data_IF_191236350605
#
_entry.id   IF_191236350605
#
_cell.length_a   1.000
_cell.length_b   1.000
_cell.length_c   1.000
_cell.angle_alpha   90.00
_cell.angle_beta   90.00
_cell.angle_gamma   90.00
#
_symmetry.space_group_name_H-M   'P 1'
#
loop_
_entity.id
_entity.type
_entity.pdbx_description
1 polymer ?
#
# COMPACT_ATOMS: atom_id res chain seq x y z
N UNK A 1 7.44 -20.24 0.13
CA UNK A 1 6.32 -21.10 -1.03
C UNK A 1 5.42 -20.25 -0.71
N UNK A 2 5.32 -19.05 -1.61
CA UNK A 2 3.78 -18.55 -0.78
C UNK A 2 2.43 -19.05 -1.02
N UNK A 3 1.83 -18.97 0.11
CA UNK A 3 0.51 -19.34 -0.25
C UNK A 3 -0.70 -18.14 -0.25
N UNK A 4 -1.39 -18.80 -0.68
CA UNK A 4 -2.41 -17.50 -1.00
C UNK A 4 -4.10 -18.13 -0.47
N UNK A 5 -4.57 -17.53 0.19
CA UNK A 5 -6.08 -17.49 0.39
C UNK A 5 -6.89 -16.62 -0.02
N UNK A 6 -7.98 -16.91 -0.99
CA UNK A 6 -8.95 -16.19 -1.72
C UNK A 6 -10.09 -16.53 -0.90
N UNK A 7 -10.33 -17.33 -0.13
CA UNK A 7 -11.86 -17.20 0.31
C UNK A 7 -11.64 -17.34 2.19
N UNK A 8 -12.18 -16.21 2.70
CA UNK A 8 -12.03 -16.34 4.40
C UNK A 8 -13.78 -16.58 4.51
N UNK A 9 -13.59 -17.05 5.60
CA UNK A 9 -14.61 -17.36 6.89
C UNK A 9 -15.19 -15.91 6.96
N UNK A 10 -16.54 -15.97 7.48
CA UNK A 10 -17.07 -14.80 8.34
C UNK A 10 -16.43 -14.25 9.51
N UNK A 11 -15.69 -15.31 10.32
CA UNK A 11 -15.30 -14.56 11.50
C UNK A 11 -13.69 -14.20 11.32
N UNK A 12 -12.88 -14.53 10.32
CA UNK A 12 -11.90 -14.28 9.83
C UNK A 12 -12.16 -12.39 8.84
N UNK A 13 -13.05 -12.45 7.90
CA UNK A 13 -13.53 -11.30 7.45
C UNK A 13 -13.44 -10.36 8.76
N UNK A 14 -14.27 -10.84 9.84
CA UNK A 14 -14.52 -9.55 10.83
C UNK A 14 -13.44 -9.13 11.59
N UNK A 15 -12.35 -9.92 11.86
CA UNK A 15 -11.21 -10.00 11.96
C UNK A 15 -10.22 -9.06 11.56
N UNK A 16 -10.06 -9.38 10.33
CA UNK A 16 -9.37 -8.42 8.98
C UNK A 16 -10.11 -7.05 9.75
N UNK A 17 -11.07 -6.86 9.55
CA UNK A 17 -11.78 -5.63 9.52
C UNK A 17 -11.64 -5.08 10.49
N UNK A 18 -11.56 -5.50 11.44
CA UNK A 18 -11.58 -5.32 13.22
C UNK A 18 -9.83 -4.37 12.95
N UNK A 19 -9.04 -5.51 12.41
CA UNK A 19 -7.27 -5.02 12.48
C UNK A 19 -7.56 -3.86 11.21
N UNK A 20 -7.20 -4.23 10.18
CA UNK A 20 -7.43 -3.25 8.51
C UNK A 20 -8.21 -1.97 9.22
N UNK A 21 -9.24 -1.97 9.60
CA UNK A 21 -10.09 -0.31 9.51
C UNK A 21 -9.32 0.96 10.27
N UNK A 22 -8.58 0.15 11.02
CA UNK A 22 -8.08 1.22 12.26
C UNK A 22 -6.77 1.60 11.80
N UNK A 23 -6.11 1.12 10.80
CA UNK A 23 -4.95 1.24 10.32
C UNK A 23 -5.06 1.90 8.65
N UNK A 24 -6.57 1.57 8.00
CA UNK A 24 -7.04 2.29 7.19
C UNK A 24 -7.61 3.09 7.10
N UNK A 25 -8.52 3.86 8.80
CA UNK A 25 -9.20 5.41 8.98
C UNK A 25 -8.18 6.32 9.60
N UNK A 26 -6.74 5.94 9.94
CA UNK A 26 -5.79 6.88 10.55
C UNK A 26 -5.57 7.39 9.23
N UNK A 27 -5.64 7.10 8.08
CA UNK A 27 -5.02 7.50 6.63
C UNK A 27 -6.21 8.69 5.50
N UNK A 28 -5.92 9.93 6.15
CA UNK A 28 -6.23 11.27 5.52
C UNK A 28 -6.18 10.99 4.29
N UNK A 29 -5.41 10.44 3.38
CA UNK A 29 -5.30 10.59 2.15
C UNK A 29 -6.07 9.28 1.57
N UNK A 30 -7.11 8.36 2.63
CA UNK A 30 -7.27 7.22 1.57
C UNK A 30 -8.60 6.68 2.82
N UNK A 31 -8.50 7.48 4.05
CA UNK A 31 -9.90 6.71 4.58
C UNK A 31 -11.01 6.65 4.79
N UNK A 32 -11.43 7.71 4.00
CA UNK A 32 -12.86 8.19 3.48
C UNK A 32 -12.75 7.49 2.49
N UNK A 33 -12.42 6.99 1.76
CA UNK A 33 -12.33 6.06 0.41
C UNK A 33 -12.90 4.85 0.71
N UNK A 34 -11.67 4.30 1.87
CA UNK A 34 -11.71 2.76 1.77
C UNK A 34 -12.67 2.58 3.13
N UNK A 35 -12.92 3.40 4.02
CA UNK A 35 -13.99 3.55 4.89
C UNK A 35 -15.85 3.18 4.30
N UNK A 36 -16.18 3.87 3.06
CA UNK A 36 -16.73 3.81 2.07
C UNK A 36 -16.69 2.56 1.51
N UNK A 37 -15.86 2.17 0.87
CA UNK A 37 -15.85 0.92 -0.06
C UNK A 37 -14.59 -0.52 0.98
N UNK A 38 -15.50 -0.75 2.30
CA UNK A 38 -14.46 -1.36 3.20
C UNK A 38 -15.28 -2.56 3.05
N UNK A 39 -16.68 -2.97 2.89
CA UNK A 39 -17.16 -4.78 2.42
C UNK A 39 -16.65 -4.90 1.41
N UNK A 40 -16.98 -4.30 0.14
CA UNK A 40 -16.50 -4.61 -1.03
C UNK A 40 -14.89 -5.36 -1.34
N UNK A 41 -13.92 -4.11 -0.56
CA UNK A 41 -12.83 -4.61 -0.65
C UNK A 41 -12.30 -5.49 0.32
N UNK A 42 -13.05 -5.92 1.07
CA UNK A 42 -13.16 -7.44 2.19
C UNK A 42 -13.38 -8.03 1.16
N UNK A 43 -14.75 -8.37 0.34
CA UNK A 43 -15.49 -9.18 -0.48
C UNK A 43 -14.17 -9.67 -1.51
N UNK A 44 -13.16 -8.43 -2.08
CA UNK A 44 -12.08 -9.43 -2.99
C UNK A 44 -11.24 -9.15 -2.20
N UNK A 45 -11.06 -9.32 -1.10
CA UNK A 45 -9.31 -9.48 -0.40
C UNK A 45 -8.71 -10.94 -0.56
N UNK A 46 -7.40 -10.76 -0.72
CA UNK A 46 -6.69 -12.23 -0.99
C UNK A 46 -5.62 -11.39 -0.05
N UNK A 47 -5.24 -13.03 0.78
CA UNK A 47 -3.81 -12.90 1.71
C UNK A 47 -2.81 -13.80 1.16
N UNK A 48 -1.93 -13.11 1.47
CA UNK A 48 -0.45 -13.38 0.61
C UNK A 48 0.10 -14.08 2.19
N UNK A 49 1.00 -14.82 2.57
CA UNK A 49 1.86 -15.89 3.67
C UNK A 49 3.03 -16.63 3.17
N UNK A 50 4.26 -16.21 3.93
CA UNK A 50 5.26 -17.19 3.85
C UNK A 50 5.05 -18.67 4.67
N UNK A 51 4.08 -18.52 5.36
CA UNK A 51 3.71 -19.98 6.11
C UNK A 51 2.17 -20.03 5.88
N UNK A 52 1.76 -20.85 6.47
CA UNK A 52 0.18 -21.42 6.58
C UNK A 52 -0.54 -20.81 7.34
N UNK A 53 -0.97 -19.59 7.50
CA UNK A 53 -2.05 -18.76 8.63
C UNK A 53 -3.31 -20.12 8.65
N UNK A 54 -3.23 -20.43 9.83
CA UNK A 54 -4.08 -20.80 10.14
C UNK A 54 -5.79 -20.14 10.76
N UNK A 55 -6.77 -20.80 10.82
CA UNK A 55 -7.89 -20.19 10.82
C UNK A 55 -7.90 -19.45 12.01
N UNK A 56 -7.66 -20.24 13.28
CA UNK A 56 -6.93 -19.55 14.74
C UNK A 56 -5.87 -18.48 15.41
N UNK A 57 -5.14 -18.14 14.17
CA UNK A 57 -4.28 -17.06 14.52
C UNK A 57 -5.14 -15.77 14.52
N UNK A 58 -4.90 -14.79 15.42
CA UNK A 58 -4.91 -13.69 14.82
C UNK A 58 -4.62 -12.65 13.84
N UNK A 59 -4.75 -11.68 13.61
CA UNK A 59 -3.73 -10.51 12.16
C UNK A 59 -2.90 -10.29 13.30
N UNK A 60 -1.77 -10.01 13.04
CA UNK A 60 -0.53 -9.21 13.96
C UNK A 60 0.28 -10.34 15.23
N UNK A 61 -0.38 -12.02 14.93
CA UNK A 61 0.32 -12.69 15.71
C UNK A 61 2.11 -12.56 14.95
N UNK A 62 3.00 -13.13 15.42
CA UNK A 62 3.98 -13.28 14.76
C UNK A 62 4.17 -14.67 14.29
N UNK A 63 3.68 -14.55 12.72
CA UNK A 63 3.70 -15.74 11.31
C UNK A 63 4.83 -16.89 11.92
N UNK A 64 6.17 -16.83 12.10
CA UNK A 64 7.14 -17.48 12.14
C UNK A 64 7.90 -17.80 10.47
N UNK A 65 7.29 -16.98 9.91
CA UNK A 65 7.23 -16.96 8.38
C UNK A 65 8.93 -16.39 7.68
N UNK A 66 9.08 -17.02 6.36
CA UNK A 66 10.53 -16.46 5.87
C UNK A 66 10.13 -14.55 5.60
N UNK A 67 10.02 -13.58 6.33
CA UNK A 67 10.02 -11.93 5.88
C UNK A 67 10.15 -11.50 4.54
N UNK A 68 11.62 -12.32 4.14
CA UNK A 68 12.20 -12.17 2.46
C UNK A 68 11.12 -12.47 1.33
N UNK A 69 10.47 -14.04 1.35
CA UNK A 69 9.58 -14.13 0.51
C UNK A 69 8.05 -13.02 -0.06
N UNK A 70 7.68 -12.94 1.30
CA UNK A 70 6.72 -11.18 0.90
C UNK A 70 6.65 -10.30 0.50
N UNK A 71 8.18 -10.06 1.03
CA UNK A 71 8.63 -8.80 0.42
C UNK A 71 9.33 -8.83 -0.99
N UNK A 72 9.94 -9.65 -1.38
CA UNK A 72 10.24 -10.20 -2.74
C UNK A 72 9.01 -9.64 -3.68
N UNK A 73 7.86 -10.39 -3.62
CA UNK A 73 7.03 -10.74 -3.76
C UNK A 73 6.12 -9.15 -4.23
N UNK A 74 5.66 -8.35 -2.81
CA UNK A 74 5.47 -7.11 -2.76
C UNK A 74 6.30 -6.46 -4.39
N UNK A 75 7.50 -6.41 -4.14
CA UNK A 75 8.43 -5.92 -5.22
C UNK A 75 8.38 -6.24 -6.18
N UNK A 76 7.62 -7.67 -6.52
CA UNK A 76 7.69 -8.24 -8.00
C UNK A 76 6.06 -7.33 -8.61
N UNK A 77 5.59 -7.61 -7.43
CA UNK A 77 3.79 -7.12 -7.82
C UNK A 77 3.83 -5.23 -7.87
N UNK A 78 4.69 -4.57 -7.60
CA UNK A 78 5.00 -3.62 -7.76
C UNK A 78 5.54 -2.95 -9.01
N UNK A 79 6.55 -3.45 -9.14
CA UNK A 79 6.89 -3.92 -10.77
C UNK A 79 6.42 -4.10 -11.70
N UNK A 80 5.28 -5.27 -11.56
CA UNK A 80 4.32 -6.12 -12.50
C UNK A 80 3.68 -4.94 -12.98
N UNK A 81 3.09 -4.13 -11.58
CA UNK A 81 1.80 -3.26 -11.90
C UNK A 81 2.51 -1.96 -12.79
N UNK A 82 3.04 -1.49 -12.29
CA UNK A 82 4.07 -0.27 -12.77
C UNK A 82 4.81 -0.61 -14.59
N UNK A 83 4.66 -1.89 -15.28
CA UNK A 83 4.92 -1.53 -16.50
C UNK A 83 3.31 -2.31 -17.36
N UNK A 84 2.36 -2.98 -16.52
CA UNK A 84 1.25 -3.28 -17.04
C UNK A 84 0.33 -1.83 -17.61
N UNK A 85 0.21 -1.38 -16.64
CA UNK A 85 -0.58 -0.53 -16.94
C UNK A 85 -0.32 0.98 -17.19
N UNK A 86 -1.34 2.02 -17.95
CA UNK A 86 -1.34 3.22 -18.20
C UNK A 86 -1.31 4.72 -17.44
N UNK A 87 -0.22 5.10 -17.40
CA UNK A 87 0.01 5.98 -16.16
C UNK A 87 -0.10 5.63 -14.85
N UNK A 88 0.46 4.39 -14.64
CA UNK A 88 0.32 4.20 -13.18
C UNK A 88 1.71 4.58 -11.83
N UNK A 89 0.98 4.84 -10.97
CA UNK A 89 1.68 5.56 -9.47
C UNK A 89 1.36 4.35 -8.76
N UNK A 90 2.41 4.19 -8.16
CA UNK A 90 2.39 3.63 -6.86
C UNK A 90 2.56 4.38 -5.60
N UNK A 91 1.57 4.53 -4.57
CA UNK A 91 2.35 5.33 -3.22
C UNK A 91 2.34 4.17 -2.04
N UNK A 92 3.46 4.51 -1.42
CA UNK A 92 3.78 3.62 -0.61
C UNK A 92 4.20 4.47 0.80
N UNK A 93 2.86 4.93 1.66
CA UNK A 93 2.79 5.11 3.04
C UNK A 93 3.95 4.97 3.69
N UNK A 94 3.90 5.72 5.01
CA UNK A 94 5.08 5.62 6.14
C UNK A 94 4.32 6.39 7.18
N UNK A 95 3.68 4.84 7.93
CA UNK A 95 3.28 5.22 9.45
C UNK A 95 3.54 5.44 10.72
N UNK A 96 5.30 5.71 10.42
CA UNK A 96 6.31 6.33 11.65
C UNK A 96 6.42 7.24 10.83
N UNK A 97 6.77 7.91 9.83
CA UNK A 97 7.47 8.71 9.52
C UNK A 97 6.41 10.18 9.54
N UNK A 98 6.70 11.06 10.42
CA UNK A 98 6.41 12.66 9.91
C UNK A 98 7.33 13.35 8.65
N UNK A 99 7.13 14.46 8.18
CA UNK A 99 7.36 15.07 7.29
C UNK A 99 8.48 16.45 8.14
N UNK A 100 7.79 16.47 9.42
CA UNK A 100 8.49 16.98 10.50
C UNK A 100 9.77 16.01 11.35
N UNK A 101 10.10 15.33 11.10
CA UNK A 101 10.77 14.42 11.95
C UNK A 101 12.43 14.80 10.95
N UNK A 102 13.28 15.00 12.29
CA UNK A 102 14.38 15.05 12.05
C UNK A 102 15.24 13.90 11.30
N UNK A 103 14.97 12.84 11.46
CA UNK A 103 15.58 12.03 10.52
C UNK A 103 15.47 11.90 8.77
N UNK A 104 14.08 12.20 8.08
CA UNK A 104 14.06 12.88 6.82
C UNK A 104 14.94 13.75 6.37
N UNK A 105 15.63 14.47 7.17
CA UNK A 105 15.85 15.92 6.93
C UNK A 105 17.40 15.49 6.35
N UNK A 106 18.38 14.07 6.79
CA UNK A 106 19.39 14.25 6.53
C UNK A 106 20.10 12.91 6.21
N UNK A 107 19.28 11.66 6.04
CA UNK A 107 19.49 10.31 5.54
C UNK A 107 19.05 9.59 4.47
N UNK A 108 17.78 10.13 4.21
CA UNK A 108 16.52 10.07 3.80
C UNK A 108 16.62 10.45 2.28
N UNK A 109 16.22 9.58 0.61
CA UNK A 109 15.98 10.61 -0.50
C UNK A 109 14.89 11.63 -0.34
N UNK A 110 14.86 12.70 -1.17
CA UNK A 110 14.55 13.73 -1.59
C UNK A 110 12.85 13.60 -1.62
N UNK A 111 12.37 12.48 -1.94
CA UNK A 111 11.32 11.83 -3.16
C UNK A 111 10.32 11.07 -2.21
N UNK A 112 9.70 12.35 -1.64
CA UNK A 112 8.62 12.09 -0.74
C UNK A 112 7.19 13.35 -1.30
N UNK A 113 5.85 12.55 -1.06
CA UNK A 113 4.63 13.56 -1.22
C UNK A 113 4.31 13.77 0.31
N UNK A 114 3.36 14.42 0.87
CA UNK A 114 2.90 14.55 1.83
C UNK A 114 1.59 15.60 1.39
N UNK A 115 0.73 15.06 2.62
CA UNK A 115 -0.92 15.16 2.38
C UNK A 115 -1.52 15.11 3.54
N UNK A 116 -2.30 16.08 4.53
CA UNK A 116 -2.36 16.18 5.49
C UNK A 116 -1.44 15.40 6.57
N UNK A 117 -0.04 16.05 6.88
CA UNK A 117 0.81 15.47 7.58
C UNK A 117 1.45 14.15 7.43
N UNK A 118 0.77 13.37 6.70
CA UNK A 118 1.26 11.82 6.29
C UNK A 118 2.04 11.87 5.12
N UNK A 119 3.13 11.27 5.38
CA UNK A 119 4.23 10.92 4.16
C UNK A 119 3.78 9.77 3.09
N UNK A 120 4.11 9.97 1.84
CA UNK A 120 4.07 9.21 0.49
C UNK A 120 5.13 8.55 -0.08
N UNK A 121 5.61 7.95 -0.60
CA UNK A 121 6.37 7.66 -1.12
C UNK A 121 6.32 6.91 -2.43
N UNK A 122 6.23 8.21 -3.67
CA UNK A 122 5.90 7.64 -4.61
C UNK A 122 6.44 6.81 -5.43
N UNK A 123 6.22 5.87 -6.75
CA UNK A 123 6.81 5.34 -7.39
C UNK A 123 6.07 5.14 -8.93
N UNK A 124 6.82 6.04 -9.79
CA UNK A 124 6.17 5.72 -11.16
C UNK A 124 6.67 4.99 -12.09
N UNK A 125 6.02 4.86 -13.29
CA UNK A 125 6.51 3.96 -14.48
C UNK A 125 7.97 3.78 -14.46
N UNK A 126 8.75 5.54 -14.84
CA UNK A 126 10.17 5.00 -15.12
C UNK A 126 10.74 4.46 -14.08
N UNK A 127 10.66 4.54 -12.87
CA UNK A 127 11.40 4.32 -11.42
C UNK A 127 10.84 2.78 -11.66
N UNK A 128 10.51 1.60 -12.59
CA UNK A 128 9.70 0.01 -12.54
C UNK A 128 11.18 -0.50 -12.67
N UNK A 129 11.76 -0.79 -11.74
CA UNK A 129 13.13 -1.39 -11.35
C UNK A 129 12.45 -1.93 -9.95
N UNK A 130 13.39 -3.10 -9.72
CA UNK A 130 13.42 -4.12 -8.53
C UNK A 130 13.81 -3.31 -7.62
N UNK A 131 15.16 -2.83 -8.04
CA UNK A 131 16.30 -2.19 -6.83
C UNK A 131 15.45 -0.81 -6.59
N UNK A 132 14.67 0.28 -7.01
CA UNK A 132 14.32 1.51 -6.72
C UNK A 132 13.48 1.05 -5.52
N UNK A 133 12.35 0.04 -6.22
CA UNK A 133 11.02 -0.51 -5.38
C UNK A 133 11.70 -0.75 -4.17
N UNK A 134 12.36 -2.06 -3.84
CA UNK A 134 13.15 -2.59 -2.83
C UNK A 134 13.64 -1.09 -2.22
N UNK A 135 14.30 -0.04 -2.46
CA UNK A 135 14.90 0.73 -1.28
C UNK A 135 13.60 1.44 -1.00
N UNK A 136 12.81 2.12 -1.92
CA UNK A 136 11.35 2.82 -1.40
C UNK A 136 10.73 1.99 -0.43
N UNK A 137 10.61 0.68 -0.43
CA UNK A 137 9.63 -0.15 0.43
C UNK A 137 10.43 -0.13 1.73
N UNK A 138 11.78 0.00 1.93
CA UNK A 138 13.03 -0.38 3.22
C UNK A 138 12.56 0.98 3.90
N UNK A 139 12.53 2.10 3.17
CA UNK A 139 12.49 3.50 3.64
C UNK A 139 11.29 3.90 4.64
N UNK A 140 10.26 3.17 3.87
CA UNK A 140 8.74 3.40 4.30
C UNK A 140 8.59 2.14 5.52
N UNK A 141 9.70 0.98 6.10
CA UNK A 141 9.86 0.31 6.93
C UNK A 141 9.82 0.61 8.56
N UNK A 142 9.77 1.49 8.63
CA UNK A 142 9.23 1.85 10.56
C UNK A 142 8.49 1.18 11.18
N UNK A 143 7.11 0.20 10.73
CA UNK A 143 6.20 -0.63 10.72
C UNK A 143 5.31 -0.72 9.98
N UNK A 144 3.89 -1.05 9.99
CA UNK A 144 3.19 -1.92 8.99
C UNK A 144 2.87 -0.92 7.54
N UNK A 145 3.26 -2.01 6.15
CA UNK A 145 3.99 -0.64 5.18
C UNK A 145 2.28 -0.91 4.70
N UNK A 146 1.93 -0.06 3.92
CA UNK A 146 0.33 0.37 3.06
C UNK A 146 1.02 0.60 1.65
N UNK A 147 0.65 -0.21 0.72
CA UNK A 147 0.67 0.23 -0.65
C UNK A 147 -0.48 0.49 -1.37
N UNK A 148 -0.76 1.30 -2.36
CA UNK A 148 -1.91 2.05 -2.81
C UNK A 148 -1.24 2.06 -4.56
N UNK A 149 -2.11 0.85 -5.16
CA UNK A 149 -1.65 0.72 -6.55
C UNK A 149 -2.51 1.52 -7.69
N UNK A 150 -2.28 2.83 -7.83
CA UNK A 150 -3.37 3.50 -8.68
C UNK A 150 -3.01 3.92 -10.28
N UNK A 151 -4.14 3.34 -10.71
CA UNK A 151 -3.90 3.61 -12.10
C UNK A 151 -5.51 4.14 -13.01
N UNK A 152 -5.90 4.57 -14.13
CA UNK A 152 -4.68 5.94 -14.57
C UNK A 152 -4.48 7.22 -13.25
N UNK A 153 -3.08 7.48 -13.36
CA UNK A 153 -3.33 8.94 -12.85
C UNK A 153 -2.70 9.67 -13.75
N UNK A 154 -2.95 11.06 -14.17
CA UNK A 154 -2.28 12.18 -15.05
C UNK A 154 -0.97 12.64 -13.92
N UNK A 155 0.03 12.69 -14.41
CA UNK A 155 1.05 13.63 -13.61
C UNK A 155 1.12 15.33 -14.31
N UNK A 156 0.86 15.26 -14.70
CA UNK A 156 0.81 16.89 -15.88
C UNK A 156 1.15 17.80 -15.22
N UNK A 157 0.35 18.01 -13.93
CA UNK A 157 -0.18 19.36 -13.60
C UNK A 157 0.97 19.01 -12.21
N UNK A 158 1.55 17.89 -12.09
CA UNK A 158 2.58 17.52 -10.20
C UNK A 158 4.19 18.12 -11.34
N UNK A 159 4.63 18.92 -10.54
CA UNK A 159 5.77 19.67 -11.37
C UNK A 159 7.08 17.95 -11.36
N UNK A 160 7.56 17.78 -12.52
CA UNK A 160 8.00 17.28 -12.64
C UNK A 160 9.36 16.32 -12.31
N UNK A 161 9.91 17.69 -11.76
CA UNK A 161 11.31 17.95 -10.85
C UNK A 161 11.20 18.37 -9.13
N UNK A 162 9.97 17.98 -8.40
CA UNK A 162 9.60 18.11 -7.20
C UNK A 162 10.03 16.99 -6.68
N UNK A 163 10.83 16.63 -5.76
CA UNK A 163 11.45 15.29 -5.28
C UNK A 163 9.99 15.76 -4.04
N UNK A 164 9.86 16.79 -3.36
CA UNK A 164 9.04 16.87 -2.67
C UNK A 164 7.72 17.98 -2.66
N UNK A 165 6.69 17.18 -2.19
CA UNK A 165 5.46 18.13 -3.05
C UNK A 165 4.43 17.64 -1.67
N UNK A 166 4.09 18.67 -1.43
CA UNK A 166 2.76 18.76 -0.58
C UNK A 166 1.19 18.76 -1.14
N UNK A 167 0.51 17.37 -1.38
CA UNK A 167 -0.32 17.36 -2.40
C UNK A 167 -1.90 18.20 -1.72
N UNK A 168 -2.51 19.24 -2.91
CA UNK A 168 -3.80 19.43 -2.66
C UNK A 168 -4.79 18.80 -2.42
N UNK A 169 -5.92 19.13 -2.00
CA UNK A 169 -6.68 18.05 -1.39
C UNK A 169 -7.40 17.68 -2.94
N UNK A 170 -7.37 18.50 -4.12
CA UNK A 170 -8.09 18.28 -5.78
C UNK A 170 -7.11 17.32 -6.49
N UNK A 171 -5.53 17.39 -6.08
CA UNK A 171 -4.57 16.34 -6.86
C UNK A 171 -4.96 14.71 -5.57
N UNK A 172 -4.49 14.96 -4.16
CA UNK A 172 -5.69 13.95 -3.45
C UNK A 172 -6.36 13.29 -4.10
N UNK A 173 -7.19 13.93 -4.35
CA UNK A 173 -8.74 12.82 -4.70
C UNK A 173 -8.89 12.36 -5.97
N UNK A 174 -7.92 12.89 -6.71
CA UNK A 174 -7.60 12.14 -7.73
C UNK A 174 -6.96 10.72 -7.72
N UNK A 175 -5.90 10.76 -6.58
CA UNK A 175 -4.95 9.28 -6.10
C UNK A 175 -6.53 8.48 -5.74
N UNK A 176 -7.13 8.94 -5.09
CA UNK A 176 -8.39 8.33 -4.08
C UNK A 176 -9.18 7.73 -4.85
N UNK A 177 -9.56 8.58 -6.61
CA UNK A 177 -10.10 7.82 -7.15
C UNK A 177 -9.66 7.26 -8.60
N UNK A 178 -8.29 6.51 -8.37
CA UNK A 178 -7.55 5.87 -9.41
C UNK A 178 -7.14 4.58 -8.33
N UNK A 179 -7.00 4.07 -6.97
CA UNK A 179 -6.95 3.00 -6.52
C UNK A 179 -7.32 1.96 -7.10
N UNK A 180 -6.31 0.82 -7.45
CA UNK A 180 -6.67 -0.24 -7.87
C UNK A 180 -6.75 -1.28 -6.84
N UNK A 181 -5.29 -1.49 -5.96
CA UNK A 181 -5.45 -2.28 -5.52
C UNK A 181 -5.00 -1.41 -4.00
N UNK A 182 -5.15 -2.16 -2.77
CA UNK A 182 -4.67 -1.70 -1.69
C UNK A 182 -3.97 -2.56 -1.05
N UNK A 183 -2.65 -2.76 -0.90
CA UNK A 183 -1.83 -3.92 0.33
C UNK A 183 -1.35 -3.52 1.18
N UNK A 184 -1.71 -3.87 2.04
CA UNK A 184 -1.49 -4.00 3.46
C UNK A 184 -0.31 -4.87 4.13
N UNK A 185 1.15 -4.34 4.65
CA UNK A 185 1.71 -5.28 5.49
C UNK A 185 0.76 -5.68 6.49
N UNK A 186 0.90 -6.92 6.90
CA UNK A 186 -0.12 -7.03 8.31
C UNK A 186 0.55 -8.30 9.52
N UNK A 187 1.82 -8.26 9.00
CA UNK A 187 2.86 -9.75 9.33
C UNK A 187 4.07 -9.16 9.66
N UNK A 188 4.28 -8.21 9.96
CA UNK A 188 5.93 -7.28 10.45
C UNK A 188 6.29 -8.45 8.36
N UNK A 189 6.29 -8.38 7.39
CA UNK A 189 6.80 -8.58 6.45
C UNK A 189 6.77 -9.68 6.15
N UNK A 190 6.20 -10.74 6.83
CA UNK A 190 6.00 -12.34 6.93
C UNK A 190 4.32 -12.69 6.06
N UNK A 191 3.88 -11.57 5.56
CA UNK A 191 2.43 -11.91 4.61
C UNK A 191 1.82 -10.17 4.71
N UNK A 192 1.00 -9.74 3.11
CA UNK A 192 0.13 -9.33 3.08
C UNK A 192 -1.24 -9.21 3.21
N UNK A 193 -2.37 -8.41 2.67
CA UNK A 193 -3.44 -8.42 2.42
C UNK A 193 -3.51 -7.80 1.50
N UNK A 194 -3.80 -8.22 0.23
CA UNK A 194 -4.29 -7.52 -0.76
C UNK A 194 -5.31 -7.42 -1.08
N UNK A 195 -6.29 -5.78 -0.97
CA UNK A 195 -7.80 -5.52 -1.21
C UNK A 195 -7.89 -4.85 -2.82
N UNK A 196 -8.59 -5.36 -3.14
CA UNK A 196 -9.02 -5.28 -4.81
C UNK A 196 -10.62 -4.18 -4.33
N UNK A 197 -10.15 -3.12 -5.59
CA UNK A 197 -11.30 -2.28 -6.24
C UNK A 197 -12.16 -3.22 -6.62
N UNK A 198 -13.84 -3.13 -6.37
CA UNK A 198 -14.40 -3.99 -7.31
C UNK A 198 -14.17 -3.39 -8.35
N UNK A 199 -13.83 -3.85 -9.47
CA UNK A 199 -14.06 -3.30 -10.97
C UNK A 199 -15.54 -2.50 -11.29
N UNK A 200 -15.36 -1.08 -11.45
CA UNK A 200 -16.53 -0.80 -12.49
C UNK A 200 -16.79 -1.80 -13.34
N UNK A 201 -17.78 -2.46 -13.52
CA UNK A 201 -17.34 -3.28 -14.75
C UNK A 201 -17.60 -1.96 -16.42
N UNK A 202 -16.42 -2.02 -17.03
CA UNK A 202 -16.49 -0.79 -17.60
C UNK A 202 -15.90 0.37 -18.12
N UNK A 203 -14.76 0.44 -17.49
CA UNK A 203 -14.05 2.18 -18.68
C UNK A 203 -12.66 1.64 -19.21
#
# INVERSE_FOLDING_TARGET
MLHVTTSLSEKRRSALRDFVTPRIISDSLFGDWMTSNANALLDNCRIFSSAQVSESHAFGDDIGGRASECTEWLVDTVVAFLKSEMLPIVLVKDFVGSPSDPVFIKDIPDLFWTHNDKLYWPITKDMANVKTCRDILSWSAGGPVVVFLCSPVDLSDLPANQRRLSLSESQANRFRNSVRHVILDIFDSEGCVVLSSPRSPGN
#
